data_IF_127864986615
#
_entry.id   IF_127864986615
#
_cell.length_a   1.000
_cell.length_b   1.000
_cell.length_c   1.000
_cell.angle_alpha   90.00
_cell.angle_beta   90.00
_cell.angle_gamma   90.00
#
_symmetry.space_group_name_H-M   'P 1'
#
loop_
_entity.id
_entity.type
_entity.pdbx_description
1 polymer ?
#
# COMPACT_ATOMS: atom_id res chain seq x y z
N UNK A 1 11.43 -12.91 -7.63
CA UNK A 1 11.81 -12.28 -7.55
C UNK A 1 10.98 -11.32 -8.34
N UNK A 2 10.61 -11.10 -10.13
CA UNK A 2 9.58 -10.52 -10.57
C UNK A 2 8.55 -9.74 -9.78
N UNK A 3 8.03 -10.48 -9.48
CA UNK A 3 6.41 -10.11 -8.52
C UNK A 3 7.12 -9.18 -7.35
N UNK A 4 7.69 -9.69 -6.24
CA UNK A 4 8.32 -8.28 -5.01
C UNK A 4 9.04 -6.87 -5.85
N UNK A 5 9.67 -7.28 -7.01
CA UNK A 5 9.91 -5.89 -7.74
C UNK A 5 8.67 -4.90 -7.64
N UNK A 6 7.97 -5.58 -8.53
CA UNK A 6 6.98 -4.84 -8.80
C UNK A 6 6.10 -4.65 -7.78
N UNK A 7 5.62 -5.10 -6.66
CA UNK A 7 5.16 -4.48 -5.47
C UNK A 7 6.08 -3.38 -5.41
N UNK A 8 7.73 -3.92 -4.74
CA UNK A 8 8.06 -2.77 -4.79
C UNK A 8 7.86 -1.48 -5.35
N UNK A 9 8.05 -1.66 -6.73
CA UNK A 9 7.97 -0.37 -7.72
C UNK A 9 7.17 0.35 -7.80
N UNK A 10 5.97 -0.39 -7.07
CA UNK A 10 4.28 -0.14 -6.82
C UNK A 10 3.35 -0.31 -8.46
N UNK A 11 3.41 -1.41 -9.38
CA UNK A 11 3.67 -1.76 -10.38
C UNK A 11 2.30 -2.52 -10.27
N UNK A 12 1.15 -3.08 -11.14
CA UNK A 12 0.43 -4.11 -11.75
C UNK A 12 0.75 -5.55 -11.20
N UNK A 13 -0.46 -6.00 -10.57
CA UNK A 13 -0.31 -7.18 -9.82
C UNK A 13 -0.07 -8.43 -11.62
N UNK A 14 -1.03 -8.21 -11.90
CA UNK A 14 -1.15 -8.93 -14.08
C UNK A 14 0.42 -8.50 -14.46
N UNK A 15 0.62 -7.58 -15.30
CA UNK A 15 1.51 -7.27 -16.09
C UNK A 15 2.37 -7.30 -15.47
N UNK A 16 2.81 -7.02 -14.08
CA UNK A 16 4.33 -6.09 -13.95
C UNK A 16 4.88 -4.82 -14.33
N UNK A 17 4.20 -4.49 -15.27
CA UNK A 17 4.53 -3.44 -16.01
C UNK A 17 4.27 -1.82 -15.77
N UNK A 18 2.82 -2.18 -15.90
CA UNK A 18 2.10 -0.75 -15.62
C UNK A 18 2.14 -0.10 -14.17
N UNK A 19 2.06 1.33 -14.41
CA UNK A 19 1.73 1.99 -13.08
C UNK A 19 0.16 1.75 -12.59
N UNK A 20 0.36 1.57 -10.82
CA UNK A 20 -0.87 1.54 -10.26
C UNK A 20 -1.35 3.00 -10.11
N UNK A 21 0.11 3.89 -9.70
CA UNK A 21 -0.32 5.58 -9.14
C UNK A 21 -0.13 6.34 -10.32
N UNK A 22 -1.42 7.29 -11.10
CA UNK A 22 -0.89 8.50 -11.92
C UNK A 22 -0.43 9.91 -11.08
N UNK A 23 -0.55 9.61 -10.18
CA UNK A 23 -0.18 11.25 -9.34
C UNK A 23 0.34 10.37 -7.66
N UNK A 24 0.82 11.40 -6.83
CA UNK A 24 1.24 11.01 -5.49
C UNK A 24 0.10 10.66 -4.92
N UNK A 25 -0.89 10.74 -4.48
CA UNK A 25 -1.87 10.25 -4.22
C UNK A 25 -3.13 10.10 -4.95
N UNK A 26 -2.96 9.97 -6.54
CA UNK A 26 -4.40 9.78 -7.34
C UNK A 26 -3.93 8.48 -8.07
N UNK A 27 -4.85 7.56 -7.25
CA UNK A 27 -4.19 6.33 -8.22
C UNK A 27 -4.80 6.14 -10.07
N UNK A 28 -4.59 5.15 -10.31
CA UNK A 28 -5.24 4.73 -12.08
C UNK A 28 -6.40 4.26 -11.70
N UNK A 29 -7.72 4.84 -12.66
CA UNK A 29 -8.62 3.28 -12.15
C UNK A 29 -8.66 1.68 -13.13
N UNK A 30 -7.57 1.75 -14.35
CA UNK A 30 -7.26 0.44 -14.96
C UNK A 30 -6.34 1.08 -14.83
N UNK A 31 -5.20 -0.38 -15.32
CA UNK A 31 -3.44 -0.39 -15.53
C UNK A 31 -3.46 -0.03 -16.85
N UNK A 32 -2.74 1.06 -17.28
CA UNK A 32 -2.72 1.50 -19.10
C UNK A 32 -2.26 0.70 -19.15
N UNK A 33 -1.38 -0.81 -19.31
CA UNK A 33 -1.21 -1.85 -20.15
C UNK A 33 -2.08 -2.94 -20.23
N UNK A 34 -2.46 -3.35 -19.48
CA UNK A 34 -2.92 -4.56 -19.42
C UNK A 34 -4.29 -4.45 -19.23
N UNK A 35 -5.37 -3.37 -18.58
CA UNK A 35 -6.23 -2.79 -18.84
C UNK A 35 -7.03 -3.33 -17.46
N UNK A 36 -6.74 -3.81 -16.29
CA UNK A 36 -6.99 -4.47 -15.16
C UNK A 36 -7.65 -3.26 -14.38
N UNK A 37 -8.59 -3.29 -13.91
CA UNK A 37 -9.44 -2.23 -13.63
C UNK A 37 -9.03 -2.72 -11.95
N UNK A 38 -8.32 -1.64 -11.17
CA UNK A 38 -7.76 -1.76 -9.95
C UNK A 38 -9.02 -1.76 -9.05
N UNK A 39 -10.02 -0.80 -9.10
CA UNK A 39 -11.05 -0.72 -8.24
C UNK A 39 -12.02 -1.76 -8.96
N UNK A 40 -12.63 -2.93 -8.88
CA UNK A 40 -13.37 -3.80 -8.81
C UNK A 40 -14.80 -3.29 -8.55
N UNK A 41 -14.63 -3.07 -7.37
CA UNK A 41 -16.17 -3.15 -6.63
C UNK A 41 -16.19 -1.84 -5.38
N UNK A 42 -17.26 -0.91 -5.99
CA UNK A 42 -17.45 0.10 -4.47
C UNK A 42 -16.98 -0.65 -2.93
N UNK A 43 -16.18 0.05 -2.49
CA UNK A 43 -15.30 -0.86 -1.08
C UNK A 43 -14.44 -1.50 -1.19
N UNK A 44 -13.98 -1.90 -2.70
CA UNK A 44 -12.64 -2.84 -2.79
C UNK A 44 -11.71 -2.82 -2.01
N UNK A 45 -11.32 -1.70 -1.80
CA UNK A 45 -9.85 -1.25 -0.80
C UNK A 45 -10.12 -1.28 0.57
N UNK A 46 -11.56 -1.77 1.25
CA UNK A 46 -11.36 -2.12 2.07
C UNK A 46 -10.40 -2.92 3.21
N UNK A 47 -10.37 -3.91 2.39
CA UNK A 47 -8.61 -4.95 2.82
C UNK A 47 -7.29 -4.60 2.82
N UNK A 48 -7.70 -3.59 1.89
CA UNK A 48 -6.23 -2.33 2.14
C UNK A 48 -5.94 -1.54 3.49
N UNK A 49 -7.34 -0.85 3.45
CA UNK A 49 -7.41 -0.51 5.04
C UNK A 49 -6.70 -0.96 6.41
N UNK A 50 -7.17 -2.67 6.46
CA UNK A 50 -6.58 -3.82 6.90
C UNK A 50 -5.23 -3.62 6.91
N UNK A 51 -4.47 -4.07 5.61
CA UNK A 51 -3.43 -4.09 5.30
C UNK A 51 -2.78 -2.62 6.32
N UNK A 52 -3.24 -1.20 5.55
CA UNK A 52 -2.55 -0.25 5.99
C UNK A 52 -2.40 -0.43 7.92
N UNK A 53 -3.52 -0.51 8.65
CA UNK A 53 -3.33 -0.89 10.20
C UNK A 53 -2.49 -1.86 10.25
N UNK A 54 -2.35 -3.35 9.83
CA UNK A 54 -1.07 -4.20 10.06
C UNK A 54 0.52 -3.07 10.27
N UNK A 55 0.29 -2.55 9.12
CA UNK A 55 1.84 -2.00 8.61
C UNK A 55 2.08 -0.95 9.69
N UNK A 56 0.92 0.03 9.72
CA UNK A 56 1.00 1.78 10.41
C UNK A 56 1.16 1.25 12.06
N UNK A 57 0.37 0.74 12.66
CA UNK A 57 0.40 0.35 14.45
C UNK A 57 2.18 -0.12 14.59
N UNK A 58 2.41 -1.18 13.92
CA UNK A 58 3.95 -1.58 14.39
C UNK A 58 5.31 -0.44 13.65
N UNK A 59 4.91 0.06 13.00
CA UNK A 59 6.07 1.17 12.45
C UNK A 59 5.87 2.41 13.46
N UNK A 60 4.39 2.89 13.35
CA UNK A 60 4.34 3.82 14.72
C UNK A 60 4.91 3.56 16.28
N UNK A 61 4.38 2.00 16.84
CA UNK A 61 5.19 1.42 17.88
C UNK A 61 6.59 1.63 18.17
N UNK A 62 7.06 1.35 16.86
CA UNK A 62 8.54 1.21 17.08
C UNK A 62 9.80 2.64 16.85
N UNK A 63 8.94 3.68 16.43
CA UNK A 63 9.08 4.47 16.34
C UNK A 63 9.31 5.48 17.64
N UNK A 64 8.43 5.29 18.42
CA UNK A 64 8.15 5.54 19.55
C UNK A 64 8.99 5.05 20.32
N UNK A 65 9.36 3.78 20.28
CA UNK A 65 10.06 2.70 21.33
C UNK A 65 11.12 3.26 21.03
N UNK A 66 11.76 2.84 20.06
CA UNK A 66 12.93 3.77 19.77
C UNK A 66 13.85 5.21 20.35
N UNK A 67 12.47 6.34 19.44
CA UNK A 67 12.79 7.45 21.14
C UNK A 67 12.93 7.20 21.80
N UNK A 68 12.31 6.17 23.28
CA UNK A 68 12.16 6.33 24.28
C UNK A 68 13.44 5.18 25.21
N UNK A 69 13.66 4.56 24.10
CA UNK A 69 15.37 3.65 24.61
C UNK A 69 16.37 4.81 24.17
N UNK A 70 15.92 5.60 23.16
CA UNK A 70 17.25 6.46 23.14
C UNK A 70 17.37 7.48 24.34
N UNK A 71 16.37 7.39 25.26
CA UNK A 71 16.26 8.45 26.68
C UNK A 71 15.28 9.75 26.11
N UNK A 72 14.45 9.47 25.33
CA UNK A 72 13.70 10.77 24.63
C UNK A 72 12.20 10.66 26.08
N UNK A 73 11.82 11.47 27.00
CA UNK A 73 10.45 12.01 26.84
C UNK A 73 9.18 11.20 26.38
N UNK A 74 8.86 10.43 27.15
CA UNK A 74 7.65 9.55 26.74
C UNK A 74 6.62 10.53 26.15
N UNK A 75 6.40 11.39 26.27
CA UNK A 75 5.54 12.98 25.51
C UNK A 75 5.80 13.49 24.85
N UNK A 76 7.31 13.78 24.50
CA UNK A 76 8.02 14.05 23.42
C UNK A 76 7.90 13.26 22.73
N UNK A 77 8.84 11.88 22.41
CA UNK A 77 8.62 10.70 21.67
C UNK A 77 7.59 10.36 20.69
N UNK A 78 6.21 10.27 21.72
CA UNK A 78 4.53 10.26 21.11
C UNK A 78 4.85 11.99 20.41
N UNK A 79 5.13 12.74 20.68
CA UNK A 79 4.27 14.12 19.61
C UNK A 79 5.94 13.92 18.58
N UNK A 80 6.92 13.77 18.92
CA UNK A 80 8.14 13.96 17.70
C UNK A 80 7.74 12.48 16.30
N UNK A 81 7.38 11.63 17.65
CA UNK A 81 7.05 10.01 16.70
C UNK A 81 5.93 10.25 16.13
N UNK A 82 5.22 10.98 16.16
CA UNK A 82 3.85 11.17 15.72
C UNK A 82 3.99 12.01 14.46
N UNK A 83 5.04 13.24 14.58
CA UNK A 83 5.45 14.27 13.28
C UNK A 83 6.01 12.89 12.66
N UNK A 84 7.08 12.11 12.92
CA UNK A 84 7.54 11.64 12.23
C UNK A 84 7.07 10.30 11.25
N UNK A 85 5.81 9.99 12.09
CA UNK A 85 5.14 9.27 11.08
C UNK A 85 3.73 9.80 10.65
N UNK A 86 3.77 10.82 10.60
CA UNK A 86 3.30 11.70 9.66
C UNK A 86 3.61 11.65 7.84
N UNK A 87 4.55 11.81 8.19
CA UNK A 87 5.60 11.80 6.99
C UNK A 87 5.67 10.21 6.02
N UNK A 88 5.40 9.48 7.12
CA UNK A 88 5.23 8.12 6.35
C UNK A 88 3.38 8.01 6.20
N UNK A 89 2.78 8.61 6.39
CA UNK A 89 1.40 8.10 6.30
C UNK A 89 1.02 7.56 4.48
N UNK A 90 1.22 8.93 3.79
CA UNK A 90 1.59 8.50 2.45
C UNK A 90 2.20 7.47 1.63
N UNK A 91 2.61 7.01 2.66
CA UNK A 91 3.46 5.85 1.60
C UNK A 91 3.38 4.67 2.33
N UNK A 92 2.73 4.52 3.46
CA UNK A 92 1.93 3.67 4.17
C UNK A 92 0.35 3.27 3.08
N UNK A 93 -0.47 4.13 3.21
CA UNK A 93 -1.45 4.02 1.82
C UNK A 93 -1.08 3.92 0.76
N UNK A 94 0.05 4.07 0.05
CA UNK A 94 0.36 3.45 -1.01
C UNK A 94 0.38 1.76 -1.69
N UNK A 95 1.73 1.98 -0.43
CA UNK A 95 2.13 0.20 -0.34
C UNK A 95 0.62 -0.34 0.11
N UNK A 96 -0.03 0.07 0.89
CA UNK A 96 -1.06 -0.74 1.43
C UNK A 96 -2.16 -1.00 0.19
N UNK A 97 -2.83 -0.33 -0.70
CA UNK A 97 -2.89 -0.73 -1.91
C UNK A 97 -2.41 -1.69 -2.56
N UNK A 98 -1.14 -1.32 -2.95
CA UNK A 98 -0.91 -2.12 -3.89
C UNK A 98 -0.15 -3.06 -3.23
N UNK A 99 0.22 -3.88 -2.27
CA UNK A 99 -0.08 -5.07 -1.53
C UNK A 99 -1.15 -5.78 -1.67
N UNK A 100 -2.58 -5.26 -1.13
CA UNK A 100 -3.98 -5.73 -1.61
C UNK A 100 -4.22 -6.34 -2.84
N UNK A 101 -3.65 -5.29 -3.92
CA UNK A 101 -3.80 -5.54 -5.13
C UNK A 101 -3.38 -6.90 -5.56
N UNK A 102 -2.13 -7.01 -5.01
CA UNK A 102 -1.09 -8.02 -5.50
C UNK A 102 -1.60 -9.31 -4.30
N UNK A 103 -2.45 -9.40 -3.64
CA UNK A 103 -2.56 -10.66 -2.55
C UNK A 103 -3.74 -10.78 -3.47
N UNK A 104 -4.95 -10.15 -3.44
CA UNK A 104 -6.43 -10.32 -4.04
C UNK A 104 -5.93 -10.76 -5.35
N UNK A 105 -5.09 -10.40 -6.40
CA UNK A 105 -4.65 -11.05 -7.25
C UNK A 105 -3.93 -12.48 -7.21
N UNK A 106 -3.07 -13.19 -6.58
CA UNK A 106 -2.92 -14.08 -6.20
C UNK A 106 -3.68 -15.08 -5.95
N UNK A 107 -5.12 -15.08 -4.92
CA UNK A 107 -6.52 -15.15 -4.52
C UNK A 107 -7.31 -15.86 -4.91
N UNK A 108 -7.50 -14.67 -6.62
CA UNK A 108 -8.29 -14.52 -7.78
C UNK A 108 -7.94 -14.03 -8.45
N UNK A 109 -6.96 -14.55 -9.64
CA UNK A 109 -6.46 -13.49 -10.55
C UNK A 109 -7.22 -13.58 -11.85
N UNK A 110 -8.41 -14.19 -11.68
CA UNK A 110 -9.72 -14.36 -13.24
C UNK A 110 -10.44 -13.08 -12.62
N UNK A 111 -11.01 -12.24 -11.89
CA UNK A 111 -11.94 -11.74 -11.11
C UNK A 111 -11.79 -10.16 -11.75
N UNK A 112 -11.22 -9.50 -12.79
CA UNK A 112 -11.25 -8.90 -13.89
C UNK A 112 -10.84 -8.35 -15.04
N UNK A 113 -10.63 -9.48 -15.85
CA UNK A 113 -10.64 -9.83 -17.36
C UNK A 113 -12.23 -9.56 -17.94
N UNK A 114 -12.22 -8.48 -19.05
CA UNK A 114 -12.74 -8.43 -20.08
C UNK A 114 -12.29 -9.96 -20.55
N UNK A 115 -13.39 -11.06 -20.77
CA UNK A 115 -13.38 -12.26 -21.61
C UNK A 115 -13.46 -12.14 -22.93
N UNK A 116 -12.45 -12.45 -23.36
CA UNK A 116 -12.22 -12.30 -24.99
C UNK A 116 -10.85 -11.40 -25.50
N UNK A 117 -9.78 -12.06 -26.02
CA UNK A 117 -9.62 -12.92 -27.05
C UNK A 117 -9.57 -14.16 -27.56
#
# INVERSE_FOLDING_TARGET
MRRLGALLTLRCPRCLSGEIWRRFLSMNDACPVCGLVFEREPGYFAGAMVVSYAIAVPTFGLIVVALIVAGVDAVVALVVGGAAYLVLVPFIFRYSRAIWLHLDWLIDPDRGSPVGK
#
